data_IF_824530741211
#
_entry.id   IF_824530741211
#
_cell.length_a   1.000
_cell.length_b   1.000
_cell.length_c   1.000
_cell.angle_alpha   90.00
_cell.angle_beta   90.00
_cell.angle_gamma   90.00
#
_symmetry.space_group_name_H-M   'P 1'
#
loop_
_entity.id
_entity.type
_entity.pdbx_description
1 polymer ?
#
# COMPACT_ATOMS: atom_id res chain seq x y z
N UNK A 1 17.81 3.53 -2.87
CA UNK A 1 17.17 3.80 -4.48
C UNK A 1 15.33 3.51 -4.09
N UNK A 2 14.63 4.62 -4.82
CA UNK A 2 13.03 4.10 -5.04
C UNK A 2 12.42 3.19 -5.84
N UNK A 3 11.42 2.92 -5.36
CA UNK A 3 10.85 1.38 -6.25
C UNK A 3 9.29 1.90 -6.17
N UNK A 4 8.23 1.25 -7.05
CA UNK A 4 7.43 0.52 -6.24
C UNK A 4 7.34 -0.51 -5.95
N UNK A 5 6.61 -0.79 -4.53
CA UNK A 5 6.74 -1.69 -3.21
C UNK A 5 5.42 -2.58 -3.53
N UNK A 6 4.46 -2.09 -3.65
CA UNK A 6 3.36 -2.48 -3.95
C UNK A 6 2.17 -1.53 -4.00
N UNK A 7 0.92 -2.41 -4.16
CA UNK A 7 -0.44 -1.56 -5.00
C UNK A 7 -1.31 -2.40 -3.46
N UNK A 8 -1.78 -1.47 -2.85
CA UNK A 8 -2.93 -1.85 -2.10
C UNK A 8 -4.37 -1.71 -2.66
N UNK A 9 -5.26 -3.08 -2.19
CA UNK A 9 -6.53 -3.33 -3.19
C UNK A 9 -7.14 -3.57 -1.75
N UNK A 10 -8.09 -2.83 -1.56
CA UNK A 10 -8.68 -3.08 -0.28
C UNK A 10 -10.36 -3.26 -0.63
N UNK A 11 -11.02 -3.93 0.06
CA UNK A 11 -12.15 -4.62 0.24
C UNK A 11 -12.65 -4.85 1.55
N UNK A 12 -13.62 -4.59 1.70
CA UNK A 12 -15.00 -4.82 3.34
C UNK A 12 -14.62 -6.03 3.87
N UNK A 13 -14.31 -7.23 2.77
CA UNK A 13 -14.27 -7.82 3.42
C UNK A 13 -13.32 -8.99 2.58
N UNK A 14 -12.06 -9.70 3.61
CA UNK A 14 -10.45 -10.13 3.04
C UNK A 14 -10.63 -11.17 2.52
N UNK A 15 -11.99 -12.41 2.64
CA UNK A 15 -11.89 -13.44 1.99
C UNK A 15 -12.74 -13.10 0.44
N UNK A 16 -13.72 -11.91 0.34
CA UNK A 16 -14.33 -11.78 -0.79
C UNK A 16 -13.06 -11.22 -1.78
N UNK A 17 -12.33 -9.93 -1.16
CA UNK A 17 -11.12 -9.44 -1.95
C UNK A 17 -9.94 -10.73 -2.17
N UNK A 18 -9.58 -12.11 -1.57
CA UNK A 18 -8.90 -13.45 -2.06
C UNK A 18 -9.59 -13.66 -3.25
N UNK A 19 -10.63 -14.05 -3.04
CA UNK A 19 -11.32 -14.78 -4.18
C UNK A 19 -11.82 -14.00 -5.53
N UNK A 20 -11.91 -12.50 -5.90
CA UNK A 20 -11.79 -11.72 -6.77
C UNK A 20 -10.49 -11.55 -7.03
N UNK A 21 -9.41 -11.00 -6.73
CA UNK A 21 -8.22 -11.71 -6.98
C UNK A 21 -7.79 -12.99 -7.61
N UNK A 22 -8.15 -14.25 -6.69
CA UNK A 22 -7.54 -15.15 -7.72
C UNK A 22 -8.51 -15.73 -8.65
N UNK A 23 -9.77 -15.27 -8.72
CA UNK A 23 -10.64 -15.10 -10.29
C UNK A 23 -10.05 -14.32 -11.62
N UNK A 24 -9.78 -13.18 -11.10
CA UNK A 24 -8.80 -12.57 -11.92
C UNK A 24 -7.13 -13.35 -12.47
N UNK A 25 -6.39 -13.83 -11.54
CA UNK A 25 -4.90 -14.02 -11.59
C UNK A 25 -5.18 -15.11 -11.54
N UNK A 26 -5.65 -16.41 -11.43
CA UNK A 26 -5.31 -18.02 -11.47
C UNK A 26 -4.70 -18.23 -10.15
N UNK A 27 -3.72 -17.37 -9.43
CA UNK A 27 -3.04 -17.53 -8.36
C UNK A 27 -3.71 -17.01 -7.18
N UNK A 28 -3.71 -18.30 -6.23
CA UNK A 28 -4.30 -17.89 -4.50
C UNK A 28 -3.56 -17.32 -3.65
N UNK A 29 -3.78 -15.89 -3.36
CA UNK A 29 -3.02 -15.12 -2.33
C UNK A 29 -3.35 -15.94 -0.74
N UNK A 30 -1.96 -15.41 -0.36
CA UNK A 30 -1.30 -15.91 1.12
C UNK A 30 -1.75 -14.99 2.19
N UNK A 31 -2.39 -15.61 3.21
CA UNK A 31 -2.76 -15.17 4.22
C UNK A 31 -1.71 -14.10 4.93
N UNK A 32 -1.51 -12.78 4.92
CA UNK A 32 -0.40 -11.84 5.31
C UNK A 32 -0.57 -11.97 7.36
N UNK A 33 -1.72 -11.14 7.66
CA UNK A 33 -1.76 -11.11 8.95
C UNK A 33 -2.56 -9.99 9.29
N UNK A 34 -2.53 -9.42 10.80
CA UNK A 34 -3.76 -8.81 11.51
C UNK A 34 -2.12 -7.17 11.75
N UNK A 35 -2.86 -6.22 11.65
CA UNK A 35 -2.20 -4.72 12.04
C UNK A 35 -2.65 -4.55 13.19
N UNK A 36 -1.89 -4.75 14.16
CA UNK A 36 -2.53 -4.56 15.37
C UNK A 36 -2.65 -2.74 15.77
N UNK A 37 -3.79 -2.63 16.12
CA UNK A 37 -4.08 -0.99 16.37
C UNK A 37 -4.19 -0.20 15.13
N UNK A 38 -4.35 -0.55 14.07
CA UNK A 38 -4.47 -0.18 12.86
C UNK A 38 -5.61 -0.21 12.21
N UNK A 39 -6.49 -1.76 12.63
CA UNK A 39 -7.71 -2.74 12.40
C UNK A 39 -8.24 -3.07 11.33
N UNK A 40 -6.55 -3.37 10.59
CA UNK A 40 -6.75 -4.14 9.40
C UNK A 40 -6.28 -5.44 9.49
N UNK A 41 -6.19 -6.39 8.25
CA UNK A 41 -5.54 -7.57 8.31
C UNK A 41 -5.18 -7.76 6.51
N UNK A 42 -4.37 -8.20 6.51
CA UNK A 42 -4.36 -8.40 4.87
C UNK A 42 -4.23 -10.31 4.47
N UNK A 43 -4.20 -9.79 2.95
CA UNK A 43 -3.00 -10.96 2.36
C UNK A 43 -2.41 -10.37 0.83
N UNK A 44 -1.70 -11.17 0.64
CA UNK A 44 -0.49 -11.00 -0.59
C UNK A 44 -0.71 -11.88 -0.89
N UNK A 45 0.00 -11.25 -2.79
CA UNK A 45 0.04 -11.96 -4.19
C UNK A 45 1.43 -11.13 -4.38
N UNK A 46 2.63 -11.77 -4.75
CA UNK A 46 3.53 -11.46 -5.50
C UNK A 46 3.39 -11.17 -6.86
N UNK A 47 3.93 -9.86 -7.45
CA UNK A 47 3.95 -9.49 -8.60
C UNK A 47 4.97 -9.04 -9.10
N UNK A 48 6.13 -10.50 -9.53
CA UNK A 48 7.74 -10.04 -9.17
C UNK A 48 8.60 -9.35 -8.66
N UNK A 49 9.79 -9.02 -9.08
CA UNK A 49 10.92 -7.98 -8.88
C UNK A 49 10.64 -7.20 -7.56
N UNK A 50 10.54 -7.88 -6.57
CA UNK A 50 10.03 -7.51 -5.24
C UNK A 50 9.30 -6.39 -5.04
N UNK A 51 8.08 -6.83 -5.67
CA UNK A 51 6.57 -5.92 -6.12
C UNK A 51 5.61 -7.05 -5.27
N UNK A 52 4.63 -7.05 -4.63
CA UNK A 52 3.02 -7.60 -4.20
C UNK A 52 2.19 -6.52 -4.59
N UNK A 53 0.72 -7.28 -4.50
CA UNK A 53 -0.14 -6.74 -4.46
C UNK A 53 -0.90 -7.13 -3.07
N UNK A 54 -1.36 -5.76 -1.95
CA UNK A 54 -1.50 -6.31 -1.00
C UNK A 54 -3.52 -6.35 -1.12
N UNK A 55 -4.01 -7.28 -1.08
CA UNK A 55 -5.51 -7.07 -0.65
C UNK A 55 -5.16 -7.01 0.91
N UNK A 56 -6.64 -5.67 1.39
CA UNK A 56 -6.28 -5.10 2.17
C UNK A 56 -8.03 -5.10 3.05
N UNK A 57 -7.95 -5.70 4.20
CA UNK A 57 -9.53 -5.51 4.94
C UNK A 57 -9.50 -4.89 6.17
N UNK A 58 -10.81 -4.69 6.63
CA UNK A 58 -10.88 -4.28 8.60
C UNK A 58 -10.69 -5.78 8.76
N UNK A 59 -10.04 -5.84 10.05
CA UNK A 59 -10.03 -6.84 10.92
C UNK A 59 -11.29 -6.56 12.20
N UNK A 60 -11.90 -7.90 12.01
CA UNK A 60 -13.16 -8.03 13.11
C UNK A 60 -12.80 -8.47 14.23
N UNK A 61 -11.67 -8.39 14.45
CA UNK A 61 -10.93 -9.19 15.60
C UNK A 61 -10.62 -8.01 16.05
N UNK A 62 -10.32 -6.81 16.04
CA UNK A 62 -10.25 -5.29 16.04
C UNK A 62 -10.98 -4.22 16.90
N UNK A 63 -11.20 -3.62 17.42
CA UNK A 63 -11.75 -2.63 17.96
C UNK A 63 -11.34 -1.77 16.56
N UNK A 64 -12.18 -1.07 15.78
CA UNK A 64 -12.25 -0.46 14.85
C UNK A 64 -12.85 1.45 14.97
N UNK A 65 -13.23 1.66 15.13
CA UNK A 65 -12.89 3.01 15.88
C UNK A 65 -12.20 3.34 15.75
N UNK A 66 -12.01 4.82 14.80
CA UNK A 66 -10.97 5.57 14.94
C UNK A 66 -9.50 4.59 13.96
N UNK A 67 -9.93 3.89 13.86
CA UNK A 67 -8.76 3.48 12.78
C UNK A 67 -9.11 3.12 11.16
N UNK A 68 -7.63 3.05 10.52
CA UNK A 68 -8.00 2.68 9.02
C UNK A 68 -8.92 1.74 8.86
N UNK A 69 -9.25 0.64 9.60
CA UNK A 69 -10.24 -0.80 9.32
C UNK A 69 -11.24 0.27 9.23
N UNK A 70 -12.00 1.07 10.23
CA UNK A 70 -13.48 2.05 10.05
C UNK A 70 -13.48 2.20 9.00
N UNK A 71 -12.50 3.23 7.79
CA UNK A 71 -12.35 4.34 7.13
C UNK A 71 -12.26 2.86 6.10
N UNK A 72 -11.67 1.75 6.08
CA UNK A 72 -11.59 1.24 4.79
C UNK A 72 -13.42 0.47 4.74
N UNK A 73 -13.88 0.32 5.59
CA UNK A 73 -15.43 -0.23 5.91
C UNK A 73 -16.12 0.92 5.59
N UNK A 74 -16.22 2.30 5.59
CA UNK A 74 -17.45 3.51 5.51
C UNK A 74 -16.73 3.41 4.19
N UNK A 75 -16.18 3.43 3.50
CA UNK A 75 -15.91 3.23 2.28
C UNK A 75 -16.51 2.88 1.13
N UNK A 76 -16.10 1.56 1.38
CA UNK A 76 -17.58 0.54 1.56
C UNK A 76 -16.30 -0.06 -0.72
N UNK A 77 -16.78 -0.82 -0.97
CA UNK A 77 -16.61 -1.43 -2.18
C UNK A 77 -15.44 -1.81 -2.63
N UNK A 78 -14.99 -2.31 -3.60
CA UNK A 78 -13.24 -2.71 -3.93
C UNK A 78 -13.04 -2.05 -4.67
N UNK A 79 -11.46 -2.33 -4.66
CA UNK A 79 -10.29 -1.51 -5.73
C UNK A 79 -9.09 -0.94 -5.37
N UNK A 80 -8.44 -0.81 -6.06
CA UNK A 80 -6.87 -0.04 -5.62
C UNK A 80 -7.46 1.24 -5.09
N UNK A 81 -6.84 1.52 -3.66
CA UNK A 81 -6.66 2.64 -3.15
C UNK A 81 -5.52 3.31 -2.66
N UNK A 82 -4.03 3.11 -2.94
CA UNK A 82 -3.19 3.51 -2.92
C UNK A 82 -2.07 2.46 -3.24
N UNK A 83 -1.08 2.90 -3.22
CA UNK A 83 0.30 1.87 -3.69
C UNK A 83 1.26 2.40 -2.50
N UNK A 84 2.56 1.81 -2.50
CA UNK A 84 3.70 2.26 -1.75
C UNK A 84 4.88 2.53 -2.55
N UNK A 85 6.00 3.39 -2.05
CA UNK A 85 6.89 3.51 -2.57
C UNK A 85 8.29 2.77 -1.81
N UNK A 86 8.71 2.04 -1.50
CA UNK A 86 10.18 1.40 -1.29
C UNK A 86 11.05 2.91 -1.04
N UNK A 87 11.85 2.79 0.37
CA UNK A 87 12.88 4.10 0.34
C UNK A 87 14.01 3.16 1.49
N UNK A 88 15.01 3.98 1.16
CA UNK A 88 16.34 3.35 2.25
C UNK A 88 16.09 4.24 3.64
N UNK A 89 15.53 5.13 3.50
CA UNK A 89 15.31 6.38 4.61
C UNK A 89 14.55 6.99 4.43
N UNK A 90 13.16 6.82 5.14
CA UNK A 90 12.44 7.76 4.89
C UNK A 90 12.60 9.27 5.90
N UNK A 91 13.21 9.43 6.25
CA UNK A 91 14.21 10.87 7.00
C UNK A 91 14.47 11.59 5.97
N UNK A 92 15.18 11.41 4.44
CA UNK A 92 15.37 11.72 3.36
C UNK A 92 14.65 11.95 2.65
N UNK A 93 13.65 10.93 2.38
CA UNK A 93 11.80 11.43 1.37
C UNK A 93 11.36 12.44 2.30
N UNK A 94 11.38 12.47 3.51
CA UNK A 94 10.91 14.04 5.18
C UNK A 94 11.47 15.22 3.66
N UNK A 95 12.88 15.05 4.18
CA UNK A 95 13.61 16.36 3.41
C UNK A 95 13.46 16.83 2.16
N UNK A 96 13.52 15.51 1.19
CA UNK A 96 13.03 15.89 -0.20
C UNK A 96 11.95 16.81 -0.24
N UNK A 97 10.59 15.54 0.31
CA UNK A 97 9.31 16.55 -0.19
C UNK A 97 9.37 17.78 0.76
N UNK A 98 9.78 18.32 1.51
CA UNK A 98 10.09 19.67 2.02
C UNK A 98 10.69 20.73 1.67
N UNK A 99 11.51 20.19 0.23
CA UNK A 99 12.50 21.01 -0.53
C UNK A 99 11.74 21.27 -1.51
N UNK A 100 10.43 20.46 -2.05
CA UNK A 100 9.88 20.81 -3.02
C UNK A 100 8.30 21.23 -2.77
N UNK A 101 8.10 21.86 -1.41
CA UNK A 101 7.21 21.93 -0.68
C UNK A 101 5.61 21.18 -0.14
N UNK A 102 6.21 20.39 -0.60
CA UNK A 102 5.24 18.58 -0.37
C UNK A 102 5.09 18.59 1.13
N UNK A 103 3.62 18.54 1.57
CA UNK A 103 3.61 18.15 2.77
C UNK A 103 3.86 17.03 3.55
N UNK A 104 4.36 16.62 4.60
CA UNK A 104 4.54 15.06 5.11
C UNK A 104 3.58 14.91 5.95
N UNK A 105 3.34 13.68 6.97
CA UNK A 105 2.83 13.59 8.12
C UNK A 105 3.88 12.88 8.91
N UNK A 106 3.74 12.47 10.35
CA UNK A 106 5.05 12.03 10.97
C UNK A 106 5.46 10.32 10.61
N UNK A 107 6.35 9.80 10.65
CA UNK A 107 6.67 8.48 10.63
C UNK A 107 5.98 7.55 11.51
N UNK A 108 5.62 6.43 11.14
CA UNK A 108 4.91 5.58 12.12
C UNK A 108 5.49 4.28 12.37
N UNK A 109 6.21 3.91 12.96
CA UNK A 109 6.25 2.43 13.10
C UNK A 109 5.37 1.40 12.57
N UNK A 110 5.33 0.70 12.16
CA UNK A 110 4.47 -0.76 11.75
C UNK A 110 4.93 -1.91 12.17
N UNK A 111 3.89 -2.51 12.43
CA UNK A 111 4.67 -4.15 12.68
C UNK A 111 3.62 -5.22 12.49
N UNK A 112 3.40 -6.33 11.83
CA UNK A 112 2.21 -7.74 11.93
C UNK A 112 3.17 -8.74 12.47
N UNK A 113 2.88 -9.73 12.80
CA UNK A 113 3.28 -11.17 13.03
C UNK A 113 2.47 -11.88 11.55
N UNK A 114 3.47 -12.78 10.79
CA UNK A 114 2.68 -13.74 9.93
C UNK A 114 2.25 -14.93 10.88
N UNK A 115 1.19 -15.68 10.04
CA UNK A 115 0.37 -16.93 10.64
C UNK A 115 1.91 -17.95 11.05
N UNK A 116 3.27 -17.90 10.33
CA UNK A 116 4.29 -18.75 10.99
C UNK A 116 4.91 -18.17 12.33
N UNK A 117 4.24 -17.42 12.76
CA UNK A 117 5.10 -16.39 13.93
C UNK A 117 5.94 -15.44 14.18
N UNK A 118 6.52 -14.92 12.58
CA UNK A 118 7.62 -14.13 12.45
C UNK A 118 7.46 -12.56 12.92
N UNK A 119 7.48 -11.96 13.23
CA UNK A 119 7.50 -10.78 13.32
C UNK A 119 8.47 -10.28 12.32
N UNK A 120 7.12 -9.36 11.25
CA UNK A 120 7.83 -7.93 10.32
C UNK A 120 7.62 -6.53 11.47
N UNK A 121 9.00 -6.00 11.36
CA UNK A 121 8.61 -4.12 11.57
C UNK A 121 9.46 -3.39 10.60
N UNK A 122 8.19 -2.30 10.20
CA UNK A 122 8.48 -1.42 9.21
C UNK A 122 8.40 -0.15 9.14
N UNK A 123 8.62 1.17 8.62
CA UNK A 123 8.41 2.49 9.17
C UNK A 123 7.63 2.61 7.77
N UNK A 124 6.19 3.40 7.94
CA UNK A 124 5.97 4.23 6.70
C UNK A 124 5.77 6.07 7.23
N UNK A 125 5.71 6.55 5.56
CA UNK A 125 5.51 7.60 5.40
C UNK A 125 3.90 8.58 4.49
N UNK A 126 3.52 8.90 5.29
CA UNK A 126 2.15 9.43 4.11
C UNK A 126 2.54 10.89 3.58
N UNK A 127 1.92 11.23 3.38
CA UNK A 127 2.36 12.48 2.23
C UNK A 127 0.56 13.13 2.86
N UNK A 128 0.48 14.37 3.06
CA UNK A 128 -0.56 15.23 3.15
C UNK A 128 -1.36 15.05 2.09
N UNK A 129 -1.52 15.14 1.14
CA UNK A 129 -2.15 14.69 -0.21
C UNK A 129 -2.23 13.27 0.20
N UNK A 130 -3.46 12.82 -0.22
CA UNK A 130 -4.04 11.06 0.16
C UNK A 130 -3.83 10.61 -1.35
N UNK A 131 -3.86 11.66 -2.47
CA UNK A 131 -3.76 11.11 -4.22
C UNK A 131 -2.61 10.66 -4.30
N UNK A 132 -1.58 11.06 -3.25
CA UNK A 132 -0.02 10.51 -3.51
C UNK A 132 0.27 9.39 -3.00
N UNK A 133 1.82 8.80 -3.30
CA UNK A 133 1.88 7.86 -2.84
C UNK A 133 2.15 7.39 -1.41
N UNK A 134 2.17 6.68 -0.26
CA UNK A 134 3.01 6.77 0.84
C UNK A 134 4.49 5.85 0.63
N UNK A 135 5.15 6.75 1.58
CA UNK A 135 6.47 5.30 1.83
C UNK A 135 6.50 4.89 2.50
N UNK A 136 7.61 3.61 2.24
CA UNK A 136 7.67 2.30 3.33
C UNK A 136 9.44 1.93 3.23
N UNK A 137 9.44 2.28 4.87
CA UNK A 137 11.32 1.26 4.91
C UNK A 137 10.80 0.34 5.65
N UNK A 138 11.18 -1.09 4.97
CA UNK A 138 11.03 -2.20 5.74
C UNK A 138 11.94 -2.55 6.73
N UNK A 139 13.20 -1.80 7.40
CA UNK A 139 14.36 -1.71 8.17
C UNK A 139 15.31 -2.85 7.63
N UNK A 140 15.12 -4.03 8.85
CA UNK A 140 15.91 -5.42 8.65
C UNK A 140 14.61 -6.42 8.53
N UNK A 141 13.50 -6.35 8.48
CA UNK A 141 12.54 -7.61 7.81
C UNK A 141 12.36 -7.78 6.34
N UNK A 142 12.25 -8.99 6.20
CA UNK A 142 12.18 -9.98 4.71
C UNK A 142 11.32 -8.77 4.21
N UNK A 143 11.47 -8.85 2.86
CA UNK A 143 10.35 -7.94 1.98
C UNK A 143 9.57 -9.15 1.98
N UNK A 144 8.07 -8.93 1.80
CA UNK A 144 7.04 -10.00 1.96
C UNK A 144 7.22 -10.73 -0.08
N UNK A 145 7.41 -9.94 -0.62
CA UNK A 145 7.26 -10.55 -2.05
C UNK A 145 8.01 -12.33 -2.24
N UNK A 146 9.07 -11.96 -0.89
CA UNK A 146 9.72 -13.09 -1.37
C UNK A 146 9.30 -14.55 -0.68
N UNK A 147 8.64 -14.10 0.01
CA UNK A 147 8.02 -15.48 1.05
C UNK A 147 6.08 -15.57 0.54
N UNK A 148 5.60 -14.92 -0.58
CA UNK A 148 4.54 -15.06 -0.89
C UNK A 148 4.15 -15.35 -2.36
N UNK A 149 3.34 -16.20 -2.84
CA UNK A 149 2.48 -16.97 -3.81
C UNK A 149 3.39 -15.84 -5.49
N UNK A 150 4.21 -16.53 -6.27
CA UNK A 150 4.60 -16.04 -7.52
C UNK A 150 3.52 -16.78 -8.40
N UNK A 151 3.81 -16.09 -9.85
CA UNK A 151 2.32 -16.55 -11.19
C UNK A 151 1.88 -15.27 -11.75
N UNK A 152 1.97 -14.16 -11.16
CA UNK A 152 1.65 -13.17 -11.51
C UNK A 152 3.16 -11.84 -11.82
N UNK A 153 2.68 -11.16 -12.66
CA UNK A 153 3.90 -10.19 -12.74
C UNK A 153 2.98 -8.69 -13.10
N UNK A 154 3.53 -7.33 -12.52
CA UNK A 154 3.02 -6.40 -13.18
C UNK A 154 3.27 -5.57 -14.48
N UNK A 155 2.54 -5.79 -15.50
CA UNK A 155 3.39 -5.17 -16.44
C UNK A 155 3.11 -3.96 -17.03
N UNK A 156 2.04 -2.78 -16.13
CA UNK A 156 2.01 -1.79 -15.78
C UNK A 156 1.16 -1.02 -14.96
N UNK A 157 1.06 0.00 -14.07
CA UNK A 157 0.80 0.36 -13.20
C UNK A 157 0.34 2.46 -13.62
N UNK A 158 -1.01 2.53 -13.69
CA UNK A 158 -1.00 4.32 -15.03
C UNK A 158 -2.03 4.60 -13.60
N UNK A 159 -1.35 6.08 -13.33
CA UNK A 159 -2.15 6.94 -12.23
C UNK A 159 -2.72 7.56 -13.00
N UNK A 160 -4.21 7.99 -13.12
CA UNK A 160 -4.52 9.18 -13.70
C UNK A 160 -4.98 10.21 -12.67
N UNK A 161 -4.42 11.48 -12.81
CA UNK A 161 -4.86 12.58 -11.93
C UNK A 161 -6.19 12.87 -12.18
N UNK A 162 -7.47 13.32 -11.49
CA UNK A 162 -8.77 13.51 -11.98
C UNK A 162 -8.45 15.13 -11.65
N UNK A 163 -8.45 16.06 -12.98
CA UNK A 163 -8.56 16.97 -12.52
C UNK A 163 -10.12 17.55 -11.73
N UNK A 164 -9.71 17.57 -10.68
CA UNK A 164 -10.81 18.75 -9.66
C UNK A 164 -10.67 20.03 -10.43
N UNK A 165 -11.43 21.01 -10.57
CA UNK A 165 -11.61 22.16 -11.58
C UNK A 165 -10.85 22.78 -10.74
N UNK A 166 -9.75 23.26 -10.82
CA UNK A 166 -9.00 24.51 -10.57
C UNK A 166 -8.25 24.80 -12.11
N UNK A 167 -8.41 26.12 -12.63
CA UNK A 167 -7.80 26.74 -13.43
C UNK A 167 -6.23 26.93 -13.30
N UNK A 168 -5.17 26.49 -14.76
CA UNK A 168 -4.06 26.59 -14.77
C UNK A 168 -2.99 25.40 -14.18
N UNK A 169 -3.16 24.55 -14.73
CA UNK A 169 -1.88 23.68 -15.15
C UNK A 169 -2.06 22.39 -16.33
N UNK A 170 -1.78 23.11 -17.46
CA UNK A 170 -1.67 22.07 -18.33
C UNK A 170 -0.87 20.87 -18.50
N UNK A 171 -1.15 19.80 -17.83
CA UNK A 171 -0.23 18.41 -18.01
C UNK A 171 -1.23 17.34 -19.12
N UNK A 172 -0.81 17.66 -20.21
CA UNK A 172 -1.71 16.17 -20.99
C UNK A 172 -0.24 15.46 -20.98
N UNK A 173 -1.03 14.04 -20.00
CA UNK A 173 -0.69 12.74 -19.96
C UNK A 173 -0.82 12.15 -19.01
N UNK A 174 -0.48 10.08 -18.77
CA UNK A 174 -0.78 10.02 -17.73
C UNK A 174 0.62 10.23 -17.15
N UNK A 175 0.95 10.55 -15.78
CA UNK A 175 1.80 10.64 -14.84
C UNK A 175 1.61 9.41 -14.31
N UNK A 176 3.45 8.73 -14.03
CA UNK A 176 4.16 7.87 -13.89
C UNK A 176 4.28 7.82 -11.84
N UNK A 177 4.47 6.91 -11.26
CA UNK A 177 5.38 6.93 -9.92
C UNK A 177 6.90 7.70 -10.18
N UNK A 178 7.54 7.57 -11.38
CA UNK A 178 8.60 8.68 -11.81
C UNK A 178 8.39 9.98 -11.63
N UNK A 179 7.27 10.50 -11.70
CA UNK A 179 6.82 11.83 -11.56
C UNK A 179 6.92 12.60 -10.13
N UNK A 180 6.88 11.45 -9.29
CA UNK A 180 6.70 11.58 -7.79
C UNK A 180 7.56 11.82 -6.82
N UNK A 181 8.86 10.92 -7.65
CA UNK A 181 10.73 10.87 -7.13
C UNK A 181 11.09 11.91 -7.64
#
# INVERSE_FOLDING_TARGET
MTQLDHIMYACPDLQTGIDEIYALTGVMPVMGGSHPGVGTRNALLSLDNHQYLEIIAPDPAQDLEGTTGQLLLDHGGTGIRSWAIACDSLANVQTLAAARNIGTRDIIDMSRTTPDGIRLAWQLLFLTDPHMPFFIDWLQSPHPALSTPTGCQLSAFHISASHTNDSHISTTGPKTYQDFL
#
